data_IF_589602736151
#
_entry.id   IF_589602736151
#
_cell.length_a   1.000
_cell.length_b   1.000
_cell.length_c   1.000
_cell.angle_alpha   90.00
_cell.angle_beta   90.00
_cell.angle_gamma   90.00
#
_symmetry.space_group_name_H-M   'P 1'
#
loop_
_entity.id
_entity.type
_entity.pdbx_description
1 polymer ?
#
# COMPACT_ATOMS: atom_id res chain seq x y z
N UNK A 1 8.27 12.18 -5.21
CA UNK A 1 8.23 10.45 -4.77
C UNK A 1 8.71 10.19 -3.19
N UNK A 2 7.43 10.17 -2.02
CA UNK A 2 7.47 9.69 -0.56
C UNK A 2 7.73 7.93 -0.73
N UNK A 3 8.70 7.88 0.26
CA UNK A 3 8.76 6.68 1.04
C UNK A 3 7.50 6.15 1.85
N UNK A 4 6.87 5.06 2.14
CA UNK A 4 6.08 4.89 3.17
C UNK A 4 7.02 4.99 4.66
N UNK A 5 6.15 5.68 5.41
CA UNK A 5 6.97 5.68 6.78
C UNK A 5 6.39 4.70 7.71
N UNK A 6 5.30 3.40 7.39
CA UNK A 6 5.00 2.36 8.29
C UNK A 6 4.47 1.14 7.09
N UNK A 7 4.89 0.39 7.30
CA UNK A 7 4.28 -1.03 6.76
C UNK A 7 3.72 -1.80 7.49
N UNK A 8 2.32 -2.45 7.13
CA UNK A 8 1.84 -3.44 7.84
C UNK A 8 1.29 -4.41 7.27
N UNK A 9 1.53 -5.64 7.70
CA UNK A 9 1.23 -6.92 7.38
C UNK A 9 -0.24 -6.76 6.92
N UNK A 10 -0.90 -7.15 6.27
CA UNK A 10 -2.66 -7.24 5.67
C UNK A 10 -2.71 -8.86 6.50
N UNK A 11 -3.68 -8.66 7.60
CA UNK A 11 -4.59 -9.84 8.20
C UNK A 11 -5.57 -10.14 6.78
N UNK A 12 -5.81 -11.37 5.89
CA UNK A 12 -7.12 -11.34 5.67
C UNK A 12 -8.78 -11.36 6.71
N UNK A 13 -9.17 -10.95 7.01
CA UNK A 13 -10.49 -10.47 7.39
C UNK A 13 -11.34 -11.94 6.84
N UNK A 14 -12.02 -12.88 8.27
CA UNK A 14 -12.80 -13.96 7.49
C UNK A 14 -14.03 -13.11 7.00
N UNK A 15 -14.65 -13.85 5.54
CA UNK A 15 -15.60 -13.03 4.89
C UNK A 15 -15.27 -11.95 3.86
N UNK A 16 -13.41 -11.25 4.28
CA UNK A 16 -13.72 -10.65 3.30
C UNK A 16 -12.08 -10.91 2.46
N UNK A 17 -12.23 -11.23 1.40
CA UNK A 17 -11.17 -11.57 0.48
C UNK A 17 -9.78 -10.64 0.77
N UNK A 18 -8.60 -11.06 0.27
CA UNK A 18 -7.31 -10.05 0.73
C UNK A 18 -7.52 -9.19 -0.59
N UNK A 19 -7.36 -7.64 0.03
CA UNK A 19 -7.55 -6.50 -1.30
C UNK A 19 -6.36 -6.89 -2.57
N UNK A 20 -6.60 -6.21 -3.71
CA UNK A 20 -5.59 -6.50 -4.65
C UNK A 20 -4.27 -5.28 -3.77
N UNK A 21 -3.69 -5.53 -4.98
CA UNK A 21 -1.95 -4.81 -4.87
C UNK A 21 -2.38 -3.92 -5.72
N UNK A 22 -2.16 -2.33 -5.71
CA UNK A 22 -2.49 -1.13 -6.37
C UNK A 22 -1.10 -0.93 -7.59
N UNK A 23 -0.22 -1.91 -7.86
CA UNK A 23 0.78 -2.01 -8.80
C UNK A 23 0.57 -3.32 -9.73
N UNK A 24 0.30 -4.07 -9.36
CA UNK A 24 -0.17 -5.60 -10.13
C UNK A 24 -1.25 -5.99 -10.32
N UNK A 25 -2.31 -5.89 -9.25
CA UNK A 25 -3.42 -6.54 -9.21
C UNK A 25 -3.36 -7.71 -8.84
N UNK A 26 -2.02 -8.65 -8.00
CA UNK A 26 -1.78 -9.67 -7.69
C UNK A 26 -3.01 -9.23 -6.07
N UNK A 27 -3.04 -10.45 -4.99
CA UNK A 27 -3.56 -9.82 -3.56
C UNK A 27 -2.10 -9.11 -2.92
N UNK A 28 -2.82 -8.58 -2.34
CA UNK A 28 -2.05 -7.58 -1.65
C UNK A 28 -1.75 -8.38 0.10
N UNK A 29 -0.61 -8.29 0.00
CA UNK A 29 -0.22 -8.67 1.34
C UNK A 29 0.48 -7.38 3.01
N UNK A 30 0.39 -6.42 2.37
CA UNK A 30 0.91 -5.29 3.02
C UNK A 30 0.19 -3.94 2.50
N UNK A 31 -0.06 -3.43 3.59
CA UNK A 31 -0.41 -1.98 3.44
C UNK A 31 0.87 -1.08 3.61
N UNK A 32 1.19 -0.04 2.99
CA UNK A 32 2.00 0.84 2.94
C UNK A 32 1.09 2.36 3.44
N UNK A 33 1.47 3.17 4.33
CA UNK A 33 1.54 4.24 4.76
C UNK A 33 2.34 5.62 4.41
N UNK A 34 1.84 6.20 3.71
CA UNK A 34 2.83 7.24 3.37
C UNK A 34 2.17 8.98 3.60
N UNK A 35 2.77 9.34 4.46
CA UNK A 35 2.33 10.73 5.20
C UNK A 35 2.90 12.42 3.96
N UNK A 36 1.77 12.68 3.48
CA UNK A 36 1.22 13.64 2.48
C UNK A 36 1.63 14.63 3.33
N UNK A 37 2.03 15.12 4.44
CA UNK A 37 1.96 16.47 4.64
C UNK A 37 0.52 16.79 5.78
N UNK A 38 -0.61 16.60 5.06
CA UNK A 38 -1.50 16.90 5.79
C UNK A 38 -2.45 15.43 5.56
N UNK A 39 -2.86 15.06 5.12
CA UNK A 39 -2.80 13.43 5.36
C UNK A 39 -2.47 12.26 5.24
N UNK A 40 -2.76 11.27 5.51
CA UNK A 40 -2.25 9.50 5.52
C UNK A 40 -2.48 8.79 4.05
N UNK A 41 -2.09 8.59 3.14
CA UNK A 41 -2.31 7.87 2.30
C UNK A 41 -2.04 6.49 2.54
N UNK A 42 -3.29 5.16 2.15
CA UNK A 42 -3.22 3.86 2.34
C UNK A 42 -2.88 3.12 1.28
N UNK A 43 -2.06 2.57 0.52
CA UNK A 43 -1.68 1.91 -0.25
C UNK A 43 -1.76 0.43 -0.12
N UNK A 44 -1.62 -0.52 -0.72
CA UNK A 44 -1.51 -1.91 -0.33
C UNK A 44 -0.83 -2.47 -1.47
N UNK A 45 0.24 -3.26 -1.42
CA UNK A 45 0.82 -4.07 -2.21
C UNK A 45 1.29 -5.37 -1.84
N UNK A 46 1.94 -6.29 -2.27
CA UNK A 46 2.08 -7.68 -2.40
C UNK A 46 3.69 -7.87 -2.33
N UNK A 47 4.22 -8.86 -1.53
CA UNK A 47 5.47 -8.59 -0.73
C UNK A 47 6.85 -7.90 -2.24
N UNK A 48 6.35 -8.24 -3.68
CA UNK A 48 7.04 -8.27 -4.73
C UNK A 48 7.06 -6.74 -5.22
N UNK A 49 5.81 -5.87 -4.80
CA UNK A 49 5.89 -4.57 -5.18
C UNK A 49 6.11 -3.68 -3.92
N UNK A 50 5.98 -3.84 -3.10
CA UNK A 50 6.45 -3.42 -1.83
C UNK A 50 7.60 -2.85 -1.53
N UNK A 51 8.59 -3.35 -2.33
CA UNK A 51 10.14 -2.55 -2.44
C UNK A 51 9.74 -1.17 -3.14
N UNK A 52 8.99 -1.65 -3.78
CA UNK A 52 9.09 -0.11 -5.15
C UNK A 52 8.14 0.58 -5.13
N UNK A 53 7.25 0.52 -3.75
CA UNK A 53 6.05 1.13 -3.03
C UNK A 53 6.22 2.78 -2.94
N UNK A 54 6.23 3.25 -3.98
CA UNK A 54 6.71 5.24 -4.07
C UNK A 54 5.14 5.86 -4.14
N UNK A 55 5.02 7.02 -3.52
CA UNK A 55 3.67 7.75 -3.91
C UNK A 55 3.96 9.08 -3.89
N UNK A 56 3.71 9.24 -5.35
CA UNK A 56 3.68 10.72 -5.44
C UNK A 56 2.83 11.70 -5.66
N UNK A 57 2.28 12.47 -4.61
CA UNK A 57 1.32 13.53 -4.47
C UNK A 57 1.24 14.15 -5.90
N UNK A 58 1.74 14.35 -6.81
CA UNK A 58 1.67 15.30 -7.87
C UNK A 58 0.86 14.58 -9.31
N UNK A 59 0.74 13.39 -8.80
CA UNK A 59 -0.05 12.61 -10.14
C UNK A 59 -1.26 12.20 -9.53
N UNK A 60 -2.02 13.45 -8.67
CA UNK A 60 -3.33 13.21 -7.83
C UNK A 60 -4.11 14.35 -7.96
#
# INVERSE_FOLDING_TARGET
MQKPFQIKPLKAEPGRGLPYCNACGAYATNEAHFDVGNYIVLRRYCDKCLPTAEYDPSLN
#
